data_IF_225797331805
#
_entry.id   IF_225797331805
#
_cell.length_a   1.000
_cell.length_b   1.000
_cell.length_c   1.000
_cell.angle_alpha   90.00
_cell.angle_beta   90.00
_cell.angle_gamma   90.00
#
_symmetry.space_group_name_H-M   'P 1'
#
loop_
_entity.id
_entity.type
_entity.pdbx_description
1 polymer ?
#
# COMPACT_ATOMS: atom_id res chain seq x y z
N UNK A 1 7.46 -12.31 -15.04
CA UNK A 1 7.71 -13.13 -14.01
C UNK A 1 8.96 -13.15 -13.69
N UNK A 2 9.93 -12.81 -13.94
CA UNK A 2 11.63 -12.38 -13.35
C UNK A 2 11.39 -11.25 -12.57
N UNK A 3 10.68 -10.00 -13.13
CA UNK A 3 10.87 -8.60 -12.55
C UNK A 3 10.04 -8.52 -11.27
N UNK A 4 9.28 -10.31 -10.86
CA UNK A 4 8.60 -10.02 -10.03
C UNK A 4 9.81 -10.23 -8.83
N UNK A 5 10.21 -11.36 -9.16
CA UNK A 5 10.91 -12.37 -8.45
C UNK A 5 12.11 -11.05 -8.05
N UNK A 6 12.48 -10.76 -8.92
CA UNK A 6 13.60 -9.44 -8.28
C UNK A 6 13.02 -8.24 -7.46
N UNK A 7 11.76 -7.84 -7.84
CA UNK A 7 11.07 -7.20 -6.78
C UNK A 7 11.23 -7.46 -5.30
N UNK A 8 10.99 -8.61 -5.61
CA UNK A 8 10.43 -9.59 -4.00
C UNK A 8 11.81 -9.57 -3.16
N UNK A 9 12.91 -9.81 -3.52
CA UNK A 9 14.41 -9.97 -3.34
C UNK A 9 14.74 -8.22 -3.12
N UNK A 10 14.58 -7.84 -3.62
CA UNK A 10 14.96 -6.01 -3.45
C UNK A 10 14.31 -5.72 -2.46
N UNK A 11 13.08 -6.06 -1.80
CA UNK A 11 12.08 -5.78 -1.04
C UNK A 11 12.66 -6.65 0.42
N UNK A 12 12.94 -7.40 0.48
CA UNK A 12 13.60 -8.36 1.36
C UNK A 12 15.00 -7.67 1.80
N UNK A 13 16.08 -7.66 0.59
CA UNK A 13 17.14 -6.97 1.31
C UNK A 13 17.25 -5.46 1.80
N UNK A 14 16.24 -5.02 1.38
CA UNK A 14 15.63 -3.87 1.94
C UNK A 14 14.99 -3.63 3.15
N UNK A 15 14.48 -4.83 3.95
CA UNK A 15 13.64 -4.71 4.53
C UNK A 15 12.56 -4.01 4.63
N UNK A 16 11.85 -3.79 3.18
CA UNK A 16 10.50 -3.47 2.96
C UNK A 16 9.25 -4.04 3.77
N UNK A 17 8.41 -3.24 5.03
CA UNK A 17 7.45 -3.98 5.69
C UNK A 17 6.30 -3.97 5.38
N UNK A 18 5.78 -2.46 3.81
CA UNK A 18 4.68 -2.18 3.71
C UNK A 18 4.84 -2.15 2.21
N UNK A 19 3.80 -2.82 1.54
CA UNK A 19 3.57 -2.73 0.14
C UNK A 19 2.16 -2.18 -0.59
N UNK A 20 2.37 -0.53 -0.51
CA UNK A 20 1.28 0.56 -0.67
C UNK A 20 0.51 -0.21 -2.49
N UNK A 21 -0.83 0.01 -2.35
CA UNK A 21 -1.54 -0.06 -3.48
C UNK A 21 -2.47 0.92 -3.46
N UNK A 22 -3.24 0.77 -4.77
CA UNK A 22 -4.15 1.98 -5.28
C UNK A 22 -5.61 0.88 -5.24
N UNK A 23 -6.24 1.30 -4.92
CA UNK A 23 -7.55 0.60 -4.64
C UNK A 23 -7.96 0.11 -6.25
N UNK A 24 -8.15 1.29 -7.00
CA UNK A 24 -8.60 0.97 -8.56
C UNK A 24 -8.27 -0.23 -9.26
N UNK A 25 -6.93 -0.50 -8.80
CA UNK A 25 -6.32 -1.78 -9.76
C UNK A 25 -6.51 -2.99 -9.14
N UNK A 26 -6.84 -4.03 -9.50
CA UNK A 26 -6.65 -5.64 -8.89
C UNK A 26 -5.86 -5.67 -7.90
N UNK A 27 -5.82 -6.23 -6.75
CA UNK A 27 -5.34 -6.89 -5.57
C UNK A 27 -4.01 -7.64 -5.94
N UNK A 28 -4.69 -8.66 -6.76
CA UNK A 28 -4.00 -9.96 -7.00
C UNK A 28 -2.30 -10.19 -6.71
N UNK A 29 -1.69 -9.04 -7.53
CA UNK A 29 -0.43 -8.69 -7.17
C UNK A 29 0.32 -8.47 -6.29
N UNK A 30 -0.07 -7.14 -6.10
CA UNK A 30 -0.26 -6.69 -4.93
C UNK A 30 0.06 -7.72 -3.40
N UNK A 31 -1.22 -8.09 -3.25
CA UNK A 31 -1.12 -9.39 -1.90
C UNK A 31 -0.35 -10.38 -2.44
N UNK A 32 0.19 -11.36 -3.83
CA UNK A 32 0.91 -12.28 -3.78
C UNK A 32 2.07 -11.17 -3.51
N UNK A 33 2.77 -10.15 -3.49
CA UNK A 33 3.72 -9.56 -3.43
C UNK A 33 4.14 -9.64 -1.86
N UNK A 34 3.34 -9.32 -1.41
CA UNK A 34 2.86 -8.84 0.14
C UNK A 34 2.98 -10.07 0.41
N UNK A 35 2.43 -11.17 0.65
CA UNK A 35 2.72 -12.34 0.95
C UNK A 35 3.91 -13.29 1.38
N UNK A 36 4.85 -12.54 0.37
CA UNK A 36 5.78 -13.61 -0.40
C UNK A 36 7.19 -12.66 0.26
N UNK A 37 6.82 -11.20 0.54
CA UNK A 37 7.75 -10.57 1.31
C UNK A 37 7.68 -10.69 2.64
N UNK A 38 6.35 -10.66 3.56
CA UNK A 38 5.49 -10.91 4.59
C UNK A 38 5.28 -9.06 4.96
N UNK A 39 5.29 -8.26 3.95
CA UNK A 39 4.96 -6.93 4.51
C UNK A 39 3.54 -7.17 4.49
N UNK A 40 3.32 -5.75 5.07
CA UNK A 40 1.60 -5.18 5.26
C UNK A 40 1.33 -4.01 4.01
N UNK A 41 -0.23 -5.45 3.51
CA UNK A 41 -0.30 -4.72 1.79
C UNK A 41 -1.39 -3.48 2.44
N UNK A 42 -1.29 -1.95 2.21
CA UNK A 42 -1.98 -0.92 2.52
C UNK A 42 -2.86 -0.52 1.32
N UNK A 43 -4.02 -0.22 1.27
CA UNK A 43 -4.51 0.34 0.50
C UNK A 43 -4.96 1.87 0.34
N UNK A 44 -4.50 2.62 -0.80
CA UNK A 44 -4.78 4.08 -0.86
C UNK A 44 -6.20 4.54 -1.95
N UNK A 45 -6.84 5.31 -1.68
CA UNK A 45 -7.66 5.45 -3.14
C UNK A 45 -6.24 6.61 -3.84
N UNK A 46 -6.77 7.04 -4.97
CA UNK A 46 -5.53 7.77 -5.93
C UNK A 46 -5.79 8.98 -6.16
N UNK A 47 -7.37 9.27 -5.61
CA UNK A 47 -7.74 10.78 -5.94
C UNK A 47 -9.21 10.87 -4.53
N UNK A 48 -9.43 12.37 -4.31
CA UNK A 48 -10.44 12.83 -3.54
C UNK A 48 -11.89 11.48 -4.18
N UNK A 49 -12.83 11.97 -3.55
CA UNK A 49 -13.98 10.94 -3.48
C UNK A 49 -13.49 9.20 -3.91
N UNK A 50 -12.32 8.76 -3.65
CA UNK A 50 -12.27 7.75 -3.77
C UNK A 50 -12.78 6.49 -2.73
N UNK A 51 -12.90 7.45 -1.33
CA UNK A 51 -13.69 7.09 0.11
C UNK A 51 -14.01 8.21 0.43
N UNK A 52 -15.07 7.38 1.64
CA UNK A 52 -16.39 8.93 2.13
C UNK A 52 -15.30 9.78 2.82
N UNK A 53 -14.27 9.56 3.08
CA UNK A 53 -13.79 10.43 3.86
C UNK A 53 -12.69 11.47 3.21
N UNK A 54 -12.11 11.29 1.95
CA UNK A 54 -11.68 12.24 1.09
C UNK A 54 -11.99 13.20 0.27
N UNK A 55 -13.07 13.91 1.23
CA UNK A 55 -14.47 14.69 0.57
C UNK A 55 -13.46 15.71 -0.20
N UNK A 56 -12.08 16.19 0.13
CA UNK A 56 -11.58 17.64 -0.37
C UNK A 56 -10.19 16.79 -0.63
N UNK A 57 -9.17 17.56 -0.86
CA UNK A 57 -7.56 17.17 -1.02
C UNK A 57 -7.19 17.16 0.24
N UNK A 58 -6.97 18.03 1.28
CA UNK A 58 -6.56 18.03 3.04
C UNK A 58 -7.51 16.62 3.32
N UNK A 59 -8.85 16.56 3.27
CA UNK A 59 -9.38 15.34 4.03
C UNK A 59 -8.64 14.02 3.35
N UNK A 60 -7.88 14.10 1.76
CA UNK A 60 -7.71 13.19 1.29
C UNK A 60 -6.19 12.93 1.68
N UNK A 61 -5.37 13.56 1.55
CA UNK A 61 -3.57 14.01 2.39
C UNK A 61 -4.33 13.49 3.99
N UNK A 62 -5.37 13.76 5.05
CA UNK A 62 -5.60 13.63 5.77
C UNK A 62 -5.57 11.75 6.26
N UNK A 63 -6.41 11.47 5.16
CA UNK A 63 -6.68 10.40 5.37
C UNK A 63 -5.58 9.08 4.64
N UNK A 64 -4.66 9.26 3.87
CA UNK A 64 -3.38 8.30 3.83
C UNK A 64 -2.51 8.80 4.68
N UNK A 65 -1.96 9.83 5.13
CA UNK A 65 -1.51 9.87 6.13
C UNK A 65 -1.81 9.09 7.12
N UNK A 66 -2.74 9.15 7.67
CA UNK A 66 -3.52 8.60 8.43
C UNK A 66 -3.18 7.37 8.82
N UNK A 67 -3.68 6.65 7.05
CA UNK A 67 -3.61 4.81 7.10
C UNK A 67 -2.35 4.21 6.94
N UNK A 68 -1.32 5.15 6.45
CA UNK A 68 0.34 5.19 6.49
C UNK A 68 0.65 5.00 7.85
N UNK A 69 0.37 5.72 8.97
CA UNK A 69 1.09 6.07 9.94
C UNK A 69 0.53 4.44 10.86
N UNK A 70 -1.02 4.37 11.00
CA UNK A 70 -1.76 2.98 11.43
C UNK A 70 -0.94 1.98 10.71
N UNK A 71 -0.77 1.73 9.60
CA UNK A 71 0.31 0.75 8.95
C UNK A 71 1.93 0.33 9.20
N UNK A 72 2.23 2.04 10.21
CA UNK A 72 4.05 1.49 10.44
C UNK A 72 3.75 1.27 11.92
N UNK A 73 2.83 2.05 12.48
CA UNK A 73 2.50 2.04 14.38
C UNK A 73 2.22 0.69 14.50
N UNK A 74 1.10 -0.25 14.10
CA UNK A 74 0.79 -1.80 14.29
C UNK A 74 -0.45 -1.68 14.17
N UNK A 75 -1.64 -0.28 15.08
CA UNK A 75 -2.33 -0.56 14.87
C UNK A 75 -2.63 -0.71 16.52
#
# INVERSE_FOLDING_TARGET
>A
PAHIADLVERMRRAHVDIVVRERQYPAGLAETIARNTGAKLVELPVMTGGVPEARDYISFIDYDVRTMVRAVTGG
#
